data_IF_205386855750
#
_entry.id   IF_205386855750
#
_cell.length_a   1.000
_cell.length_b   1.000
_cell.length_c   1.000
_cell.angle_alpha   90.00
_cell.angle_beta   90.00
_cell.angle_gamma   90.00
#
_symmetry.space_group_name_H-M   'P 1'
#
loop_
_entity.id
_entity.type
_entity.pdbx_description
1 polymer ?
#
# COMPACT_ATOMS: atom_id res chain seq x y z
N UNK A 1 39.43 -38.70 5.25
CA UNK A 1 38.52 -37.72 6.20
C UNK A 1 37.50 -37.02 5.31
N UNK A 2 38.26 -36.58 4.63
CA UNK A 2 37.51 -35.07 4.01
C UNK A 2 36.61 -35.44 3.20
N UNK A 3 36.46 -36.99 2.87
CA UNK A 3 35.25 -37.42 1.57
C UNK A 3 34.41 -37.90 2.48
N UNK A 4 34.31 -38.19 3.54
CA UNK A 4 33.27 -38.73 4.29
C UNK A 4 32.66 -37.33 5.33
N UNK A 5 33.22 -37.09 5.64
CA UNK A 5 33.02 -35.35 6.28
C UNK A 5 31.96 -34.84 5.04
N UNK A 6 32.36 -34.58 4.15
CA UNK A 6 31.53 -34.08 2.73
C UNK A 6 30.44 -34.51 2.55
N UNK A 7 30.48 -35.99 2.57
CA UNK A 7 29.43 -37.13 2.68
C UNK A 7 28.36 -36.78 3.68
N UNK A 8 28.69 -36.52 4.80
CA UNK A 8 28.35 -36.08 5.79
C UNK A 8 27.41 -35.04 5.65
N UNK A 9 28.55 -34.02 5.42
CA UNK A 9 27.57 -32.37 5.30
C UNK A 9 26.36 -32.79 4.64
N UNK A 10 26.42 -33.31 2.91
CA UNK A 10 25.78 -33.44 2.21
C UNK A 10 24.61 -34.50 2.44
N UNK A 11 24.35 -35.04 3.49
CA UNK A 11 23.56 -36.09 3.80
C UNK A 11 23.33 -35.22 4.42
N UNK A 12 23.43 -34.61 5.97
CA UNK A 12 22.65 -33.86 6.82
C UNK A 12 21.81 -32.74 6.19
N UNK A 13 22.51 -32.12 4.75
CA UNK A 13 21.82 -30.89 3.96
C UNK A 13 20.42 -31.60 3.19
N UNK A 14 20.58 -32.93 2.99
CA UNK A 14 19.53 -33.81 2.29
C UNK A 14 18.88 -34.30 3.26
N UNK A 15 18.87 -34.54 4.50
CA UNK A 15 17.99 -34.57 5.34
C UNK A 15 16.80 -33.60 6.08
N UNK A 16 17.67 -32.39 6.19
CA UNK A 16 17.57 -31.12 6.43
C UNK A 16 16.45 -30.88 5.24
N UNK A 17 16.70 -30.86 4.44
CA UNK A 17 15.77 -30.65 2.82
C UNK A 17 15.01 -31.42 2.37
N UNK A 18 14.78 -32.90 3.00
CA UNK A 18 13.82 -33.37 2.23
C UNK A 18 12.60 -33.45 2.79
N UNK A 19 11.54 -33.24 2.22
CA UNK A 19 10.08 -32.96 2.20
C UNK A 19 9.10 -34.14 2.65
N UNK A 20 9.60 -35.17 3.80
CA UNK A 20 8.59 -35.79 4.42
C UNK A 20 9.04 -35.70 5.66
N UNK A 21 8.36 -35.20 6.77
CA UNK A 21 8.68 -35.09 8.15
C UNK A 21 8.15 -34.02 8.98
N UNK A 22 7.02 -33.84 9.92
CA UNK A 22 7.36 -32.45 10.45
C UNK A 22 8.03 -31.82 11.25
N UNK A 23 8.74 -30.99 11.54
CA UNK A 23 9.73 -29.71 12.54
C UNK A 23 8.77 -29.27 13.49
N UNK A 24 7.51 -29.13 13.65
CA UNK A 24 7.04 -28.85 14.77
C UNK A 24 5.72 -29.47 14.76
N UNK A 25 4.98 -29.63 16.64
CA UNK A 25 3.58 -30.33 16.67
C UNK A 25 3.15 -29.10 16.42
N UNK A 26 3.32 -28.05 16.13
CA UNK A 26 2.08 -26.63 15.94
C UNK A 26 1.56 -26.19 14.58
N UNK A 27 2.55 -27.11 13.32
CA UNK A 27 1.94 -26.80 12.03
C UNK A 27 1.15 -27.80 11.42
N UNK A 28 1.22 -28.42 12.21
CA UNK A 28 -0.54 -29.76 11.25
C UNK A 28 -1.50 -29.00 10.57
N UNK A 29 -0.90 -28.69 9.31
CA UNK A 29 -2.17 -28.16 8.10
C UNK A 29 -2.67 -29.94 7.58
N UNK A 30 -3.67 -29.92 7.78
CA UNK A 30 -4.44 -31.29 7.46
C UNK A 30 -3.41 -31.75 5.90
N UNK A 31 -3.60 -33.00 5.43
CA UNK A 31 -3.22 -33.25 4.02
C UNK A 31 -3.70 -32.70 2.92
N UNK A 32 -5.09 -32.41 3.34
CA UNK A 32 -5.69 -32.15 2.41
C UNK A 32 -5.57 -30.39 1.90
N UNK A 33 -5.26 -29.21 3.26
CA UNK A 33 -4.50 -28.16 2.84
C UNK A 33 -3.42 -28.03 2.58
N UNK A 34 -2.18 -28.74 2.66
CA UNK A 34 -1.22 -29.19 2.58
C UNK A 34 -1.24 -29.24 0.56
N UNK A 35 -2.03 -30.21 0.22
CA UNK A 35 -2.59 -30.53 -1.22
C UNK A 35 -3.24 -29.16 -1.86
N UNK A 36 -3.85 -28.58 -0.75
CA UNK A 36 -4.65 -27.11 -1.88
C UNK A 36 -3.98 -26.25 -1.71
N UNK A 37 -2.45 -25.74 -0.62
CA UNK A 37 -2.13 -25.04 -1.02
C UNK A 37 -0.69 -24.89 -2.26
N UNK A 38 -0.68 -26.53 -2.48
CA UNK A 38 0.54 -26.59 -3.38
C UNK A 38 -0.41 -26.54 -4.60
N UNK A 39 -1.89 -26.91 -5.01
CA UNK A 39 -2.40 -26.67 -5.83
C UNK A 39 -2.41 -25.32 -6.12
N UNK A 40 -2.08 -24.24 -5.42
CA UNK A 40 -2.49 -22.95 -5.24
C UNK A 40 -1.50 -22.09 -5.64
N UNK A 41 -0.25 -22.38 -5.01
CA UNK A 41 1.10 -22.29 -5.38
C UNK A 41 1.36 -22.38 -7.64
N UNK A 42 0.98 -23.90 -7.89
CA UNK A 42 0.68 -24.41 -9.13
C UNK A 42 0.19 -23.42 -9.86
N UNK A 43 -0.87 -23.18 -9.72
CA UNK A 43 -2.36 -21.75 -10.47
C UNK A 43 -1.29 -20.44 -10.70
N UNK A 44 -0.52 -20.07 -9.36
CA UNK A 44 -0.05 -18.65 -9.97
C UNK A 44 1.25 -18.97 -10.48
N UNK A 45 2.11 -20.23 -10.63
CA UNK A 45 3.45 -20.50 -11.71
C UNK A 45 2.88 -20.80 -12.67
N UNK A 46 1.69 -21.54 -13.29
CA UNK A 46 1.17 -21.75 -14.45
C UNK A 46 0.73 -20.56 -15.18
N UNK A 47 0.20 -19.60 -14.30
CA UNK A 47 -0.80 -18.46 -14.68
C UNK A 47 0.13 -17.11 -15.05
N UNK A 48 1.86 -17.15 -14.35
CA UNK A 48 2.90 -16.86 -14.85
C UNK A 48 3.60 -17.11 -16.07
N UNK A 49 3.61 -18.37 -15.85
CA UNK A 49 4.43 -18.98 -17.72
C UNK A 49 3.56 -18.56 -18.68
N UNK A 50 1.70 -18.24 -18.67
CA UNK A 50 1.13 -18.02 -19.65
C UNK A 50 1.48 -16.60 -19.74
N UNK A 51 1.70 -15.76 -18.88
CA UNK A 51 1.80 -14.52 -19.25
C UNK A 51 3.05 -14.20 -19.67
N UNK A 52 3.73 -14.76 -18.91
CA UNK A 52 4.98 -14.89 -20.38
C UNK A 52 5.36 -15.10 -21.56
N UNK A 53 4.61 -16.61 -21.77
CA UNK A 53 4.71 -16.70 -23.30
C UNK A 53 4.09 -15.59 -24.10
N UNK A 54 2.55 -15.35 -23.53
CA UNK A 54 2.27 -14.41 -23.69
C UNK A 54 3.10 -13.04 -24.33
N UNK A 55 3.99 -12.75 -23.29
CA UNK A 55 4.74 -11.71 -23.20
C UNK A 55 6.02 -11.82 -24.63
N UNK A 56 6.36 -13.11 -25.02
CA UNK A 56 7.12 -13.73 -25.93
C UNK A 56 6.44 -13.18 -27.08
N UNK A 57 5.52 -14.15 -27.40
CA UNK A 57 4.95 -13.90 -28.61
C UNK A 57 4.00 -12.68 -29.22
N UNK A 58 3.84 -11.52 -27.78
CA UNK A 58 3.99 -10.54 -28.09
C UNK A 58 4.90 -9.42 -28.55
N UNK A 59 5.89 -9.55 -28.31
CA UNK A 59 7.58 -9.44 -28.90
C UNK A 59 7.47 -10.01 -30.29
N UNK A 60 7.26 -11.18 -30.63
CA UNK A 60 7.68 -11.91 -31.84
C UNK A 60 6.35 -11.14 -33.36
N UNK A 61 5.96 -10.33 -33.02
CA UNK A 61 4.90 -10.22 -34.12
C UNK A 61 5.21 -8.39 -34.26
N UNK A 62 5.89 -8.50 -35.76
CA UNK A 62 6.23 -7.12 -35.94
C UNK A 62 5.34 -6.05 -36.32
N UNK A 63 3.74 -6.27 -36.37
CA UNK A 63 2.96 -5.38 -35.97
C UNK A 63 3.25 -4.98 -34.75
N UNK A 64 3.80 -3.68 -34.13
CA UNK A 64 3.36 -3.14 -32.95
C UNK A 64 2.17 -2.39 -33.15
N UNK A 65 0.93 -2.13 -32.09
CA UNK A 65 -0.29 -1.41 -32.42
C UNK A 65 -0.12 -0.32 -32.12
N UNK A 66 -0.25 0.62 -33.01
CA UNK A 66 -0.36 2.16 -32.40
C UNK A 66 -1.41 2.49 -31.30
N UNK A 67 -0.87 2.64 -30.61
CA UNK A 67 -1.65 2.98 -28.99
C UNK A 67 -0.55 3.10 -27.40
N UNK A 68 -1.16 3.91 -26.72
CA UNK A 68 -0.53 4.04 -25.47
C UNK A 68 -0.60 2.43 -24.47
N UNK A 69 0.58 1.81 -24.43
CA UNK A 69 0.72 0.48 -23.57
C UNK A 69 -0.30 0.50 -22.66
N UNK A 70 -0.15 1.65 -21.43
CA UNK A 70 -0.67 1.83 -20.47
C UNK A 70 -2.37 1.74 -20.18
N UNK A 71 -2.94 2.73 -21.41
CA UNK A 71 -3.90 2.72 -21.59
C UNK A 71 -4.94 1.35 -22.49
N UNK A 72 -3.75 0.66 -23.12
CA UNK A 72 -4.21 -0.75 -23.64
C UNK A 72 -4.14 -1.79 -22.06
N UNK A 73 -3.36 -1.14 -21.35
CA UNK A 73 -3.52 -2.53 -19.69
C UNK A 73 -4.76 -2.76 -19.43
N UNK A 74 -4.90 -0.95 -18.98
CA UNK A 74 -5.81 -0.49 -17.92
C UNK A 74 -7.70 -0.67 -19.00
N UNK A 75 -7.68 -0.86 -20.37
CA UNK A 75 -8.82 -1.63 -20.91
C UNK A 75 -9.03 -2.60 -21.33
N UNK A 76 -7.93 -3.88 -21.11
CA UNK A 76 -7.63 -4.87 -21.11
C UNK A 76 -8.20 -5.67 -19.06
N UNK A 77 -7.48 -4.73 -18.40
CA UNK A 77 -8.21 -4.72 -17.19
C UNK A 77 -9.62 -4.96 -16.53
N UNK A 78 -9.92 -3.28 -17.41
CA UNK A 78 -11.19 -3.41 -16.84
C UNK A 78 -12.50 -4.42 -17.98
N UNK A 79 -12.12 -4.94 -19.32
CA UNK A 79 -12.31 -5.57 -20.21
C UNK A 79 -12.43 -7.45 -19.37
N UNK A 80 -11.38 -7.56 -18.39
CA UNK A 80 -11.05 -9.03 -18.11
C UNK A 80 -11.87 -8.67 -16.45
N UNK A 81 -11.83 -7.78 -15.83
CA UNK A 81 -12.87 -7.61 -14.58
C UNK A 81 -14.26 -7.55 -15.03
N UNK A 82 -14.82 -6.69 -16.25
CA UNK A 82 -16.42 -6.59 -16.25
C UNK A 82 -16.59 -8.39 -16.94
N UNK A 83 -15.65 -9.27 -17.62
CA UNK A 83 -15.96 -10.34 -17.40
C UNK A 83 -16.16 -11.60 -16.60
N UNK A 84 -14.78 -11.20 -15.52
CA UNK A 84 -15.25 -12.27 -14.34
C UNK A 84 -16.53 -11.90 -13.57
N UNK A 85 -16.67 -10.34 -13.25
CA UNK A 85 -17.68 -10.13 -12.82
C UNK A 85 -19.40 -10.66 -13.42
N UNK A 86 -19.55 -10.41 -15.16
CA UNK A 86 -20.38 -10.81 -15.58
C UNK A 86 -20.14 -12.59 -15.82
N UNK A 87 -19.36 -13.08 -15.80
CA UNK A 87 -19.22 -14.81 -15.58
C UNK A 87 -19.73 -14.98 -13.59
N UNK A 88 -19.58 -14.60 -13.16
CA UNK A 88 -19.87 -14.76 -11.67
C UNK A 88 -21.38 -14.52 -11.79
N UNK A 89 -21.67 -13.39 -11.97
CA UNK A 89 -23.03 -13.18 -12.07
C UNK A 89 -23.86 -14.12 -13.07
N UNK A 90 -23.60 -14.79 -13.70
CA UNK A 90 -24.54 -15.87 -14.83
C UNK A 90 -24.13 -17.10 -14.08
N UNK A 91 -23.11 -17.39 -13.63
CA UNK A 91 -22.93 -18.77 -12.77
C UNK A 91 -23.92 -18.64 -11.38
N UNK A 92 -23.72 -17.31 -10.73
CA UNK A 92 -24.56 -16.96 -9.64
C UNK A 92 -26.00 -17.36 -10.05
N UNK A 93 -26.25 -16.54 -10.98
CA UNK A 93 -28.21 -17.02 -11.83
C UNK A 93 -27.94 -18.35 -12.03
N UNK A 94 -27.25 -18.94 -12.48
CA UNK A 94 -27.63 -20.64 -13.19
C UNK A 94 -27.92 -21.14 -11.11
N UNK A 95 -27.27 -20.96 -10.63
CA UNK A 95 -27.05 -21.45 -9.09
C UNK A 95 -28.80 -20.97 -8.59
N UNK A 96 -28.32 -19.48 -8.79
CA UNK A 96 -29.99 -19.13 -8.42
C UNK A 96 -31.81 -20.27 -8.84
N UNK A 97 -31.46 -20.75 -10.44
CA UNK A 97 -32.39 -21.13 -10.89
C UNK A 97 -32.60 -22.50 -10.75
N UNK A 98 -31.09 -23.07 -10.77
CA UNK A 98 -31.02 -24.54 -10.13
C UNK A 98 -31.67 -24.58 -8.29
N UNK A 99 -31.49 -23.83 -7.68
CA UNK A 99 -32.29 -23.57 -6.12
C UNK A 99 -33.89 -23.50 -6.26
N UNK A 100 -34.13 -22.55 -7.24
CA UNK A 100 -35.57 -22.47 -7.48
C UNK A 100 -36.38 -23.70 -8.29
N UNK A 101 -35.32 -24.07 -9.19
CA UNK A 101 -35.97 -25.27 -9.90
C UNK A 101 -36.19 -26.66 -8.80
N UNK A 102 -35.20 -26.79 -8.13
CA UNK A 102 -35.39 -27.60 -6.50
C UNK A 102 -36.17 -27.46 -5.60
N UNK A 103 -36.57 -26.04 -5.26
CA UNK A 103 -37.62 -25.99 -4.52
C UNK A 103 -38.76 -25.14 -4.69
N UNK A 104 -39.17 -25.19 -5.82
CA UNK A 104 -40.56 -24.86 -6.42
C UNK A 104 -41.05 -25.82 -7.91
N UNK A 105 -39.81 -26.15 -8.54
CA UNK A 105 -39.73 -26.76 -9.66
C UNK A 105 -40.21 -28.63 -9.78
N UNK A 106 -39.98 -28.81 -8.31
CA UNK A 106 -40.24 -30.59 -7.92
C UNK A 106 -39.16 -31.10 -8.57
N UNK A 107 -38.15 -30.82 -8.64
CA UNK A 107 -36.40 -31.10 -9.44
C UNK A 107 -36.06 -31.87 -7.95
N UNK A 108 -36.17 -31.77 -6.75
CA UNK A 108 -35.49 -32.47 -5.47
C UNK A 108 -36.73 -33.10 -4.80
N UNK A 109 -36.46 -34.28 -3.76
CA UNK A 109 -37.00 -35.01 -3.15
C UNK A 109 -38.00 -33.86 -2.43
N UNK A 110 -39.20 -34.40 -1.54
CA UNK A 110 -39.65 -33.63 -0.32
C UNK A 110 -39.37 -32.84 0.67
N UNK A 111 -38.29 -33.80 1.40
CA UNK A 111 -37.35 -33.86 2.45
C UNK A 111 -36.15 -32.40 2.06
N UNK A 112 -35.62 -32.38 1.28
CA UNK A 112 -34.77 -31.57 0.30
C UNK A 112 -35.17 -30.15 0.50
N UNK A 113 -36.71 -30.60 -0.59
CA UNK A 113 -36.99 -28.92 -0.65
C UNK A 113 -37.43 -28.19 0.67
N UNK A 114 -38.12 -28.97 1.56
CA UNK A 114 -38.12 -28.36 3.34
C UNK A 114 -37.02 -27.78 3.57
N UNK A 115 -36.15 -28.52 3.90
CA UNK A 115 -34.82 -28.03 4.29
C UNK A 115 -34.01 -26.86 3.34
N UNK A 116 -34.30 -26.74 2.43
CA UNK A 116 -33.69 -25.95 1.27
C UNK A 116 -34.42 -24.78 1.91
N UNK A 117 -35.92 -24.86 1.50
CA UNK A 117 -36.87 -23.52 1.89
C UNK A 117 -36.41 -22.71 3.53
N UNK A 118 -36.34 -23.61 4.26
CA UNK A 118 -35.70 -23.18 5.55
C UNK A 118 -34.58 -23.18 5.56
N UNK A 119 -33.42 -22.87 4.64
CA UNK A 119 -32.33 -22.39 4.64
C UNK A 119 -32.39 -21.09 4.04
N UNK A 120 -33.41 -20.71 2.87
CA UNK A 120 -33.52 -19.67 2.39
C UNK A 120 -34.27 -18.82 3.12
N UNK A 121 -34.86 -18.83 3.76
CA UNK A 121 -35.73 -18.40 4.94
C UNK A 121 -34.66 -17.65 5.95
N UNK A 122 -33.51 -18.70 6.63
CA UNK A 122 -32.55 -17.93 7.08
C UNK A 122 -31.94 -16.73 6.14
N UNK A 123 -31.81 -17.09 5.11
CA UNK A 123 -30.35 -16.49 4.57
C UNK A 123 -31.65 -15.06 4.31
N UNK A 124 -32.63 -14.77 3.84
CA UNK A 124 -33.21 -13.90 3.49
C UNK A 124 -33.47 -13.48 4.41
N UNK A 125 -34.12 -13.39 5.83
CA UNK A 125 -33.73 -12.99 6.90
C UNK A 125 -32.41 -12.04 7.32
N UNK A 126 -31.39 -12.69 7.75
CA UNK A 126 -29.97 -11.93 7.38
C UNK A 126 -29.40 -11.02 6.43
N UNK A 127 -29.98 -11.63 5.65
CA UNK A 127 -29.88 -10.51 4.23
C UNK A 127 -30.63 -9.07 4.38
N UNK A 128 -32.16 -8.96 4.80
CA UNK A 128 -32.23 -8.03 4.94
C UNK A 128 -32.31 -7.08 6.26
N UNK A 129 -31.14 -8.07 7.40
CA UNK A 129 -30.80 -7.41 8.62
C UNK A 129 -29.60 -7.02 7.60
N UNK A 130 -28.81 -7.26 6.90
CA UNK A 130 -27.73 -6.46 6.21
C UNK A 130 -27.80 -5.60 5.69
N UNK A 131 -29.19 -5.78 4.79
CA UNK A 131 -29.49 -4.77 4.10
C UNK A 131 -29.99 -3.18 4.73
N UNK A 132 -30.67 -3.56 5.59
CA UNK A 132 -30.72 -2.65 6.76
C UNK A 132 -29.82 -2.06 7.54
N UNK A 133 -29.37 -2.50 7.61
CA UNK A 133 -28.04 -1.74 7.98
C UNK A 133 -26.62 -1.15 7.09
N UNK A 134 -26.93 -1.69 6.43
CA UNK A 134 -26.22 -0.39 4.78
C UNK A 134 -26.59 0.09 4.62
N UNK A 135 -28.12 0.41 4.22
CA UNK A 135 -28.94 1.84 4.34
C UNK A 135 -28.55 2.74 5.82
N UNK A 136 -28.76 1.94 7.19
CA UNK A 136 -28.15 3.18 8.23
C UNK A 136 -27.31 3.45 8.49
N UNK A 137 -26.04 2.87 7.99
CA UNK A 137 -24.54 3.29 7.20
C UNK A 137 -24.10 4.31 6.14
N UNK A 138 -25.31 4.28 5.31
CA UNK A 138 -25.34 5.30 4.52
C UNK A 138 -25.82 6.75 4.72
N UNK A 139 -26.65 6.65 5.48
CA UNK A 139 -27.61 7.68 6.26
C UNK A 139 -26.27 8.23 7.43
N UNK A 140 -25.75 7.81 7.84
CA UNK A 140 -24.75 7.68 8.98
C UNK A 140 -23.53 8.67 8.18
N UNK A 141 -22.63 8.07 7.30
CA UNK A 141 -21.93 8.37 6.17
C UNK A 141 -22.41 9.94 5.62
N UNK A 142 -23.67 10.16 5.26
CA UNK A 142 -24.04 11.29 4.89
C UNK A 142 -24.32 12.44 5.93
N UNK A 143 -24.45 11.78 6.92
CA UNK A 143 -24.80 12.86 8.11
C UNK A 143 -23.32 13.18 8.94
N UNK A 144 -22.39 12.59 8.62
CA UNK A 144 -20.73 12.18 9.02
C UNK A 144 -19.82 13.81 8.15
N UNK A 145 -20.66 13.51 6.93
CA UNK A 145 -19.85 14.09 5.90
C UNK A 145 -20.58 16.46 6.16
N UNK A 146 -21.62 16.01 6.31
CA UNK A 146 -22.22 17.49 6.39
C UNK A 146 -21.57 17.55 7.67
N UNK A 147 -21.63 17.23 8.58
CA UNK A 147 -20.72 17.80 9.77
C UNK A 147 -19.44 17.92 9.55
N UNK A 148 -18.99 17.04 9.04
CA UNK A 148 -17.32 17.81 8.59
C UNK A 148 -17.58 18.79 8.02
N UNK A 149 -18.72 19.23 6.77
CA UNK A 149 -18.39 20.09 6.28
C UNK A 149 -18.80 21.53 6.93
N UNK A 150 -19.57 21.33 7.82
CA UNK A 150 -20.04 22.07 9.06
C UNK A 150 -18.58 22.53 9.68
N UNK A 151 -17.93 22.07 10.45
CA UNK A 151 -16.94 22.01 10.91
C UNK A 151 -15.66 22.71 9.99
N UNK A 152 -15.44 22.35 8.78
CA UNK A 152 -14.70 23.15 7.60
C UNK A 152 -14.96 24.58 7.25
N UNK A 153 -16.75 24.35 7.57
CA UNK A 153 -17.20 25.97 7.22
C UNK A 153 -16.66 26.80 8.37
N UNK A 154 -17.08 26.40 9.97
CA UNK A 154 -16.61 27.32 11.28
C UNK A 154 -15.38 27.74 11.28
N UNK A 155 -14.16 26.54 10.86
CA UNK A 155 -12.62 26.66 10.82
C UNK A 155 -12.83 27.79 10.10
N UNK A 156 -13.37 27.87 8.72
CA UNK A 156 -12.68 28.86 7.65
C UNK A 156 -13.43 30.40 7.96
N UNK A 157 -14.45 30.44 8.33
CA UNK A 157 -15.00 31.36 9.29
C UNK A 157 -14.52 32.15 10.36
N UNK A 158 -13.62 31.05 11.29
CA UNK A 158 -13.07 31.86 12.57
C UNK A 158 -11.62 32.31 11.34
N UNK A 159 -11.11 31.52 11.18
CA UNK A 159 -9.94 31.95 10.30
C UNK A 159 -10.01 33.23 9.57
N UNK A 160 -10.99 33.75 8.58
CA UNK A 160 -11.66 34.78 8.30
C UNK A 160 -11.40 36.27 9.42
N UNK A 161 -12.27 35.87 10.09
CA UNK A 161 -12.47 36.61 11.61
C UNK A 161 -10.89 37.35 12.18
N UNK A 162 -10.37 36.36 12.08
CA UNK A 162 -8.80 36.22 12.83
C UNK A 162 -8.18 37.34 11.43
N UNK A 163 -8.45 36.95 10.28
CA UNK A 163 -7.47 37.82 9.52
C UNK A 163 -8.43 39.36 9.90
N UNK A 164 -9.84 39.32 9.55
CA UNK A 164 -10.03 40.77 9.34
C UNK A 164 -9.61 41.56 10.82
N UNK A 165 -9.90 40.97 12.35
CA UNK A 165 -9.38 41.39 13.15
C UNK A 165 -7.39 42.22 13.16
N UNK A 166 -6.76 40.76 12.56
CA UNK A 166 -5.38 41.17 12.61
C UNK A 166 -5.20 42.58 11.71
N UNK A 167 -5.61 42.71 10.68
CA UNK A 167 -6.04 43.79 9.25
C UNK A 167 -6.24 44.90 10.13
N UNK A 168 -7.29 44.98 11.00
CA UNK A 168 -8.03 46.14 11.68
C UNK A 168 -6.87 46.31 12.23
N UNK A 169 -6.02 45.73 13.51
CA UNK A 169 -5.08 45.66 14.15
C UNK A 169 -3.74 46.58 13.33
N UNK A 170 -3.23 45.97 12.46
CA UNK A 170 -2.31 46.60 11.46
C UNK A 170 -2.76 48.09 11.27
N UNK A 171 -3.81 47.90 10.35
CA UNK A 171 -4.22 49.83 10.35
C UNK A 171 -4.10 50.41 11.20
N UNK A 172 -4.37 50.26 12.29
CA UNK A 172 -4.27 50.79 13.75
C UNK A 172 -2.69 51.27 14.07
N UNK A 173 -2.62 49.98 14.40
CA UNK A 173 -0.57 50.48 14.19
C UNK A 173 -0.21 51.07 13.63
N UNK A 174 0.00 51.18 12.20
CA UNK A 174 0.38 51.82 11.52
C UNK A 174 0.14 53.31 11.02
N UNK A 175 -1.69 53.72 11.50
CA UNK A 175 -1.39 55.16 11.78
C UNK A 175 -0.87 55.53 13.01
N UNK A 176 -1.12 54.78 14.31
CA UNK A 176 -0.86 55.60 15.12
C UNK A 176 1.12 55.29 15.44
N UNK A 177 1.39 54.18 15.50
CA UNK A 177 2.48 53.65 15.45
C UNK A 177 4.23 53.36 14.18
N UNK A 178 4.26 54.38 13.21
CA UNK A 178 4.73 53.72 12.15
C UNK A 178 6.10 53.36 12.28
N UNK A 179 6.92 53.56 13.59
CA UNK A 179 8.05 52.90 13.21
C UNK A 179 8.26 51.73 14.33
N UNK A 180 7.31 50.69 14.29
CA UNK A 180 6.72 49.65 15.50
C UNK A 180 6.79 48.84 14.08
N UNK A 181 5.43 49.16 13.41
CA UNK A 181 5.88 48.36 11.74
C UNK A 181 6.97 48.05 11.28
N UNK A 182 8.09 49.07 11.17
CA UNK A 182 9.24 48.65 10.60
C UNK A 182 10.20 47.78 11.15
N UNK A 183 9.75 47.75 12.61
CA UNK A 183 10.73 46.50 13.29
C UNK A 183 10.01 45.30 13.13
N UNK A 184 8.06 45.20 13.00
CA UNK A 184 7.56 43.84 12.78
C UNK A 184 8.33 43.36 11.18
N UNK A 185 8.47 44.28 10.37
CA UNK A 185 8.59 43.81 9.05
C UNK A 185 9.68 43.05 9.21
N UNK A 186 10.68 43.96 9.51
CA UNK A 186 12.18 43.08 9.82
C UNK A 186 12.11 41.55 10.35
N UNK A 187 11.51 41.65 11.83
CA UNK A 187 11.34 40.10 12.17
C UNK A 187 10.35 39.63 10.92
N UNK A 188 9.16 39.60 10.61
CA UNK A 188 8.45 39.13 9.71
C UNK A 188 9.31 38.42 8.80
N UNK A 189 10.41 39.39 8.10
CA UNK A 189 11.24 39.19 7.08
C UNK A 189 12.80 37.39 7.57
N UNK A 190 12.74 38.00 9.31
CA UNK A 190 13.49 37.34 9.21
C UNK A 190 13.02 35.79 10.06
N UNK A 191 11.60 36.30 10.27
CA UNK A 191 11.13 34.43 10.47
C UNK A 191 10.93 34.24 9.10
N UNK A 192 10.17 34.87 7.75
CA UNK A 192 10.30 34.27 6.55
C UNK A 192 11.43 33.70 6.22
N UNK A 193 12.88 34.41 6.41
CA UNK A 193 14.10 33.61 6.11
C UNK A 193 14.66 32.50 6.91
N UNK A 194 14.32 32.04 7.80
CA UNK A 194 14.56 31.09 8.60
C UNK A 194 13.33 29.94 8.50
N UNK A 195 12.12 30.30 8.17
CA UNK A 195 11.25 29.09 7.74
C UNK A 195 11.71 28.74 6.14
N UNK A 196 11.71 29.73 5.35
CA UNK A 196 12.38 29.00 3.96
C UNK A 196 13.43 28.63 4.05
N UNK A 197 14.27 28.48 4.57
CA UNK A 197 15.82 27.72 5.22
C UNK A 197 15.38 26.68 5.73
N UNK A 198 14.36 26.63 7.03
CA UNK A 198 14.19 25.11 7.82
C UNK A 198 13.36 24.11 6.37
N UNK A 199 12.76 24.66 5.70
CA UNK A 199 11.50 24.05 4.61
C UNK A 199 12.87 23.39 3.49
N UNK A 200 13.92 24.15 3.23
CA UNK A 200 14.87 23.71 2.49
C UNK A 200 15.73 22.45 3.25
N UNK A 201 16.27 22.96 4.17
CA UNK A 201 16.86 21.53 4.70
C UNK A 201 15.97 20.52 5.07
N UNK A 202 14.89 20.83 5.46
CA UNK A 202 13.77 19.38 5.45
C UNK A 202 13.90 18.56 4.30
N UNK A 203 13.87 19.61 3.08
CA UNK A 203 13.27 18.82 1.72
C UNK A 203 14.82 18.16 1.35
N UNK A 204 15.67 18.90 1.46
CA UNK A 204 17.21 18.03 1.64
C UNK A 204 17.72 16.86 1.90
N UNK A 205 17.20 16.71 3.77
CA UNK A 205 16.95 15.11 4.02
C UNK A 205 16.29 14.55 3.68
N UNK A 206 14.90 14.70 3.29
CA UNK A 206 14.17 14.04 2.78
C UNK A 206 14.87 13.44 1.32
N UNK A 207 15.17 14.19 0.43
CA UNK A 207 16.14 13.71 -0.82
C UNK A 207 17.07 13.20 -0.62
N UNK A 208 18.06 13.64 0.22
CA UNK A 208 18.98 12.56 1.03
C UNK A 208 18.52 10.91 1.19
N UNK A 209 17.55 11.23 2.22
CA UNK A 209 16.83 9.68 2.73
C UNK A 209 16.31 9.08 1.84
N UNK A 210 15.98 9.58 0.83
CA UNK A 210 15.55 8.89 -0.13
C UNK A 210 16.21 8.30 -1.02
N UNK A 211 17.29 9.15 -1.55
CA UNK A 211 18.59 8.53 -2.11
C UNK A 211 19.13 7.26 -1.32
N UNK A 212 19.30 7.39 -0.08
CA UNK A 212 19.81 6.48 0.93
C UNK A 212 18.96 5.32 0.81
N UNK A 213 17.36 5.56 0.95
CA UNK A 213 16.71 4.04 0.76
C UNK A 213 16.89 3.55 -0.45
N UNK A 214 17.47 4.42 -2.27
CA UNK A 214 17.35 3.82 -3.15
C UNK A 214 18.52 3.08 -3.07
N UNK A 215 19.78 3.39 -2.44
CA UNK A 215 21.44 2.36 -2.45
C UNK A 215 21.42 2.47 -0.50
N UNK A 216 21.25 1.00 -0.13
CA UNK A 216 21.14 0.65 1.20
C UNK A 216 22.67 0.67 1.07
N UNK A 217 23.34 -0.12 0.39
CA UNK A 217 25.16 -0.13 0.47
C UNK A 217 25.75 1.22 0.83
N UNK A 218 25.06 2.31 0.72
CA UNK A 218 25.43 3.31 1.64
C UNK A 218 25.65 3.72 2.97
N UNK A 219 24.52 3.18 3.11
CA UNK A 219 24.47 3.51 4.81
C UNK A 219 25.31 2.37 5.70
N UNK A 220 25.37 0.91 4.99
CA UNK A 220 26.07 0.13 5.38
C UNK A 220 27.28 0.26 5.02
N UNK A 221 28.08 1.61 4.32
CA UNK A 221 29.55 1.82 4.08
C UNK A 221 29.27 3.15 5.00
N UNK A 222 28.88 3.83 5.14
CA UNK A 222 28.39 4.85 6.41
C UNK A 222 28.70 4.86 8.17
N UNK A 223 27.96 2.87 8.20
CA UNK A 223 28.20 2.80 9.69
C UNK A 223 29.26 2.07 9.82
N UNK A 224 29.93 1.56 8.39
CA UNK A 224 31.48 0.77 8.59
C UNK A 224 32.67 1.98 8.72
N UNK A 225 32.30 3.02 8.51
CA UNK A 225 33.08 4.19 8.14
C UNK A 225 32.81 5.15 9.11
N UNK A 226 32.31 5.56 9.94
CA UNK A 226 31.56 5.77 11.53
C UNK A 226 33.13 5.74 12.67
N UNK A 227 33.13 4.36 12.80
CA UNK A 227 34.38 4.28 13.65
C UNK A 227 35.68 4.67 12.90
N UNK A 228 35.50 4.74 11.63
CA UNK A 228 37.36 5.21 11.21
C UNK A 228 37.52 6.94 11.65
N UNK A 229 36.32 7.63 11.70
CA UNK A 229 36.07 9.15 11.86
C UNK A 229 36.28 9.28 12.68
N UNK A 230 37.35 8.88 13.96
CA UNK A 230 37.51 9.83 15.41
C UNK A 230 37.93 11.05 15.44
N UNK A 231 38.06 11.59 16.66
CA UNK A 231 38.05 13.84 16.31
C UNK A 231 39.53 13.31 16.18
N UNK A 232 40.29 12.39 16.79
CA UNK A 232 42.22 12.36 16.69
C UNK A 232 42.17 12.03 14.88
N UNK A 233 41.83 11.33 14.09
CA UNK A 233 41.54 10.98 12.44
C UNK A 233 41.46 12.49 12.07
N UNK A 234 40.46 13.07 12.35
CA UNK A 234 39.70 14.48 11.36
C UNK A 234 41.01 15.45 11.38
N UNK A 235 41.54 15.45 13.03
CA UNK A 235 42.50 16.80 13.62
C UNK A 235 43.88 16.20 12.34
N UNK A 236 44.46 14.72 12.36
CA UNK A 236 45.36 14.30 11.07
C UNK A 236 45.29 14.68 10.09
N UNK A 237 43.95 14.47 9.29
CA UNK A 237 43.35 14.98 7.87
C UNK A 237 43.37 16.49 7.86
N UNK A 238 43.27 17.07 8.68
CA UNK A 238 43.69 18.55 8.80
C UNK A 238 44.90 19.19 8.93
N UNK A 239 46.03 18.52 9.42
CA UNK A 239 47.02 18.90 9.81
C UNK A 239 48.04 18.12 8.14
N UNK A 240 47.77 17.05 7.68
CA UNK A 240 48.27 16.88 6.74
C UNK A 240 48.17 17.31 5.19
N UNK A 241 47.08 18.24 5.56
CA UNK A 241 46.28 19.43 4.36
C UNK A 241 47.21 20.14 4.05
N UNK A 242 47.40 20.95 5.37
CA UNK A 242 48.44 22.10 5.20
C UNK A 242 49.46 21.76 5.21
N UNK A 243 50.32 20.36 5.16
CA UNK A 243 51.81 19.99 4.82
C UNK A 243 51.65 19.67 3.74
N UNK A 244 51.02 19.11 2.78
CA UNK A 244 51.10 19.22 1.59
C UNK A 244 50.75 20.67 0.03
N UNK A 245 50.35 21.96 0.80
CA UNK A 245 50.18 22.88 0.09
C UNK A 245 51.48 23.84 0.58
N UNK A 246 52.78 23.13 1.42
CA UNK A 246 54.41 24.03 1.23
C UNK A 246 55.01 22.83 0.68
N UNK A 247 54.99 22.39 -0.34
CA UNK A 247 55.93 21.55 -1.39
C UNK A 247 55.54 21.86 -2.88
#
# INVERSE_FOLDING_TARGET
>A
MDKLDQALTKLEYAIDHFPLGASSPENYKSYEEQIADVRNSLKWINAREITLRALIDSNSTEDLPEGDLNQALDELNERTSNLLINKNTLQLGYHSKAIQDVVYGGAGTEEVQLRMKACLNKLFVKNDELAMQYEKKKELMKKEYELQLECHKAIYDHQEFLKERENKRNQELQENNPDLMTVRDKILRSIFKIHTQKKLITNLIGSMCHKLQNHPELVDLLAKHKDVINLESIVEMTHNKSSTDSS
#
